data_IF_893288514053
#
_entry.id   IF_893288514053
#
_cell.length_a   1.000
_cell.length_b   1.000
_cell.length_c   1.000
_cell.angle_alpha   90.00
_cell.angle_beta   90.00
_cell.angle_gamma   90.00
#
_symmetry.space_group_name_H-M   'P 1'
#
loop_
_entity.id
_entity.type
_entity.pdbx_description
1 polymer ?
#
# COMPACT_ATOMS: atom_id res chain seq x y z
N UNK A 1 -2.28 5.25 -11.92
CA UNK A 1 -3.67 5.64 -11.19
C UNK A 1 -5.03 5.80 -12.59
N UNK A 2 -4.68 6.77 -13.10
CA UNK A 2 -4.94 6.69 -14.38
C UNK A 2 -5.53 6.05 -15.16
N UNK A 3 -4.20 5.43 -15.64
CA UNK A 3 -4.70 4.24 -16.58
C UNK A 3 -5.60 3.38 -16.32
N UNK A 4 -5.30 3.14 -14.64
CA UNK A 4 -6.45 1.99 -13.81
C UNK A 4 -7.38 2.31 -14.28
N UNK A 5 -7.85 3.57 -13.63
CA UNK A 5 -9.45 4.45 -13.97
C UNK A 5 -9.88 3.76 -15.31
N UNK A 6 -9.11 4.69 -16.31
CA UNK A 6 -9.26 4.74 -17.40
C UNK A 6 -9.77 2.97 -17.95
N UNK A 7 -9.57 2.01 -17.51
CA UNK A 7 -9.07 0.29 -18.07
C UNK A 7 -10.62 -0.11 -17.29
N UNK A 8 -11.07 0.69 -15.96
CA UNK A 8 -11.80 0.02 -15.27
C UNK A 8 -13.29 0.73 -16.08
N UNK A 9 -13.03 1.77 -16.16
CA UNK A 9 -14.61 2.76 -17.24
C UNK A 9 -14.87 1.90 -18.03
N UNK A 10 -13.83 1.30 -18.88
CA UNK A 10 -13.71 1.02 -20.11
C UNK A 10 -14.28 -0.74 -19.70
N UNK A 11 -13.78 -1.24 -18.92
CA UNK A 11 -13.97 -2.71 -19.12
C UNK A 11 -15.66 -2.60 -18.11
N UNK A 12 -16.38 -1.52 -17.29
CA UNK A 12 -17.31 -1.44 -16.75
C UNK A 12 -18.12 -0.28 -17.27
N UNK A 13 -18.22 0.02 -18.33
CA UNK A 13 -18.50 1.49 -19.31
C UNK A 13 -20.14 0.90 -19.51
N UNK A 14 -21.16 -0.46 -19.32
CA UNK A 14 -22.34 -0.47 -19.15
C UNK A 14 -23.10 -0.54 -17.88
N UNK A 15 -21.97 -1.48 -17.02
CA UNK A 15 -22.64 -1.07 -15.85
C UNK A 15 -22.78 0.31 -15.02
N UNK A 16 -21.59 0.84 -15.33
CA UNK A 16 -21.38 2.76 -15.02
C UNK A 16 -22.86 3.14 -15.85
N UNK A 17 -23.35 3.10 -16.82
CA UNK A 17 -24.65 3.36 -17.47
C UNK A 17 -25.85 3.63 -16.66
N UNK A 18 -25.98 1.34 -16.76
CA UNK A 18 -27.09 1.26 -15.79
C UNK A 18 -27.03 2.30 -14.36
N UNK A 19 -26.06 1.92 -13.60
CA UNK A 19 -25.96 2.88 -12.31
C UNK A 19 -26.68 4.26 -12.32
N UNK A 20 -25.79 4.98 -13.43
CA UNK A 20 -26.32 6.46 -13.91
C UNK A 20 -27.60 6.65 -13.97
N UNK A 21 -28.09 5.68 -14.94
CA UNK A 21 -29.66 5.61 -15.11
C UNK A 21 -30.44 5.79 -13.54
N UNK A 22 -30.10 4.17 -12.81
CA UNK A 22 -30.91 4.45 -11.49
C UNK A 22 -30.18 5.37 -10.31
N UNK A 23 -29.33 6.08 -10.55
CA UNK A 23 -29.08 7.30 -9.45
C UNK A 23 -29.43 8.18 -10.12
N UNK A 24 -29.72 8.74 -11.19
CA UNK A 24 -30.68 9.38 -11.55
C UNK A 24 -32.72 9.37 -11.45
N UNK A 25 -32.37 8.26 -11.13
CA UNK A 25 -34.08 7.92 -10.68
C UNK A 25 -34.14 8.05 -9.17
N UNK A 26 -33.12 7.78 -8.60
CA UNK A 26 -33.03 8.12 -7.13
C UNK A 26 -33.28 9.61 -6.49
N UNK A 27 -34.42 9.63 -6.27
CA UNK A 27 -34.43 11.39 -5.70
C UNK A 27 -32.90 12.09 -5.20
N UNK A 28 -32.42 13.01 -5.39
CA UNK A 28 -31.22 13.92 -5.12
C UNK A 28 -31.17 13.27 -3.65
N UNK A 29 -32.31 13.86 -2.72
CA UNK A 29 -32.31 14.23 -1.21
C UNK A 29 -32.10 12.64 -0.42
N UNK A 30 -32.73 11.46 -1.36
CA UNK A 30 -32.15 10.09 -0.26
C UNK A 30 -30.70 9.99 -0.80
N UNK A 31 -29.95 10.20 -1.96
CA UNK A 31 -28.71 9.84 -2.21
C UNK A 31 -27.48 11.30 -0.41
N UNK A 32 -28.43 12.42 -0.43
CA UNK A 32 -27.87 12.90 0.50
C UNK A 32 -28.29 12.79 1.75
N UNK A 33 -29.17 12.56 2.09
CA UNK A 33 -29.80 11.61 3.30
C UNK A 33 -28.64 10.19 3.40
N UNK A 34 -28.73 9.72 2.70
CA UNK A 34 -27.58 8.43 3.15
C UNK A 34 -26.12 9.09 3.20
N UNK A 35 -25.44 9.96 2.65
CA UNK A 35 -24.35 10.45 2.77
C UNK A 35 -24.31 11.41 4.12
N UNK A 36 -25.06 11.72 4.33
CA UNK A 36 -25.19 12.50 5.65
C UNK A 36 -25.44 11.87 7.32
N UNK A 37 -25.79 11.01 7.01
CA UNK A 37 -26.22 10.05 7.75
C UNK A 37 -25.01 9.75 8.89
N UNK A 38 -23.68 10.12 8.79
CA UNK A 38 -22.56 9.87 9.90
C UNK A 38 -23.00 11.37 11.00
N UNK A 39 -23.24 11.09 12.11
CA UNK A 39 -23.40 12.55 12.70
C UNK A 39 -22.03 13.28 13.22
N UNK A 40 -21.54 14.21 12.46
CA UNK A 40 -19.90 14.75 13.09
C UNK A 40 -20.02 15.23 14.16
N UNK A 41 -20.02 14.43 15.47
CA UNK A 41 -19.96 14.65 16.33
C UNK A 41 -18.65 15.25 16.81
N UNK A 42 -18.98 16.05 18.38
CA UNK A 42 -17.91 16.96 18.38
C UNK A 42 -16.32 16.14 18.88
N UNK A 43 -16.58 14.71 18.96
CA UNK A 43 -15.52 13.87 19.74
C UNK A 43 -14.82 13.72 17.95
N UNK A 44 -15.74 13.18 16.84
CA UNK A 44 -15.39 13.17 15.80
C UNK A 44 -14.57 14.03 15.50
N UNK A 45 -14.57 15.28 15.61
CA UNK A 45 -14.16 16.09 14.91
C UNK A 45 -12.86 16.64 15.20
N UNK A 46 -12.10 16.28 16.86
CA UNK A 46 -11.65 16.13 17.47
C UNK A 46 -10.36 15.28 17.01
N UNK A 47 -10.71 13.97 16.77
CA UNK A 47 -10.51 13.14 16.60
C UNK A 47 -9.44 12.85 15.13
N UNK A 48 -10.54 13.60 14.29
CA UNK A 48 -9.85 13.85 12.46
C UNK A 48 -9.28 15.15 12.74
N UNK A 49 -9.32 16.09 13.67
CA UNK A 49 -8.07 16.75 14.04
C UNK A 49 -6.47 16.61 14.18
N UNK A 50 -7.09 15.75 15.01
CA UNK A 50 -5.38 14.92 15.47
C UNK A 50 -4.94 14.48 14.65
N UNK A 51 -5.73 13.51 13.95
CA UNK A 51 -5.41 12.57 12.88
C UNK A 51 -4.95 13.38 11.78
N UNK A 52 -5.24 14.31 11.27
CA UNK A 52 -4.81 15.18 9.75
C UNK A 52 -3.67 16.11 10.69
N UNK A 53 -3.51 16.60 11.59
CA UNK A 53 -2.44 16.98 12.12
C UNK A 53 -1.29 16.08 12.52
N UNK A 54 -1.06 14.73 13.01
CA UNK A 54 -0.52 13.91 12.86
C UNK A 54 -0.21 13.25 11.47
N UNK A 55 -0.65 13.01 10.74
CA UNK A 55 -0.43 12.47 9.24
C UNK A 55 0.37 13.98 8.58
N UNK A 56 -0.21 15.47 8.77
CA UNK A 56 0.41 16.28 8.33
C UNK A 56 2.20 16.55 8.79
N UNK A 57 2.39 16.37 9.83
CA UNK A 57 3.73 16.57 10.73
C UNK A 57 4.30 15.13 10.29
N UNK A 58 3.73 14.14 10.01
CA UNK A 58 4.30 12.59 9.19
C UNK A 58 5.11 13.16 7.58
N UNK A 59 3.68 13.17 6.79
CA UNK A 59 4.24 14.12 5.49
C UNK A 59 5.70 15.00 4.87
N UNK A 60 5.50 16.06 6.22
CA UNK A 60 6.48 16.92 5.99
C UNK A 60 7.34 16.70 7.32
N UNK A 61 7.98 15.48 7.80
CA UNK A 61 8.71 15.22 8.82
C UNK A 61 10.38 15.59 8.47
N UNK A 62 10.71 14.98 6.74
CA UNK A 62 11.75 15.23 6.45
C UNK A 62 12.18 17.33 6.46
N UNK A 63 11.06 18.07 6.21
CA UNK A 63 11.60 19.30 6.29
C UNK A 63 11.47 20.13 7.17
N UNK A 64 10.79 19.54 8.22
CA UNK A 64 10.92 20.34 9.69
C UNK A 64 12.04 19.48 10.25
N UNK A 65 12.56 18.48 10.25
CA UNK A 65 13.81 18.00 10.60
C UNK A 65 15.09 18.87 10.05
N UNK A 66 15.25 19.39 8.73
CA UNK A 66 16.10 20.12 8.32
C UNK A 66 16.08 21.76 9.21
N UNK A 67 14.99 21.96 9.09
CA UNK A 67 14.63 23.26 9.80
C UNK A 67 15.35 23.35 10.91
N UNK A 68 14.54 22.66 11.83
CA UNK A 68 14.89 22.01 13.42
C UNK A 68 16.09 21.86 13.86
N UNK A 69 17.32 21.16 12.33
CA UNK A 69 18.59 21.01 12.78
C UNK A 69 18.20 19.73 13.71
N UNK A 70 17.25 18.72 13.36
CA UNK A 70 16.64 17.16 13.98
C UNK A 70 17.87 16.18 13.56
N UNK A 71 18.26 15.24 14.21
CA UNK A 71 18.54 14.14 13.66
C UNK A 71 17.08 13.60 12.52
N UNK A 72 17.83 12.74 11.28
CA UNK A 72 16.67 12.02 10.59
C UNK A 72 15.88 10.91 10.91
N UNK A 73 14.48 10.97 11.04
CA UNK A 73 13.27 10.59 11.22
C UNK A 73 13.02 10.65 12.67
N UNK A 74 13.48 11.43 13.46
CA UNK A 74 12.56 12.14 14.68
C UNK A 74 11.16 12.69 14.84
N UNK A 75 11.01 13.13 13.46
CA UNK A 75 9.47 14.11 13.69
C UNK A 75 8.80 12.56 13.62
N UNK A 76 9.70 11.12 12.82
CA UNK A 76 8.67 10.55 11.86
C UNK A 76 8.00 9.42 13.39
N UNK A 77 9.16 9.21 14.20
CA UNK A 77 8.85 8.38 15.65
C UNK A 77 8.10 9.23 16.75
N UNK A 78 8.97 10.56 16.57
CA UNK A 78 8.11 11.34 17.92
C UNK A 78 6.58 11.82 18.14
N UNK A 79 5.84 12.22 16.82
CA UNK A 79 4.50 12.36 16.24
C UNK A 79 3.66 11.34 16.60
N UNK A 80 3.40 10.15 16.29
CA UNK A 80 2.57 9.41 16.44
C UNK A 80 2.82 9.31 17.96
N UNK A 81 4.12 9.11 18.55
CA UNK A 81 4.00 8.81 20.18
C UNK A 81 3.16 10.07 20.97
N UNK A 82 3.30 11.01 20.54
CA UNK A 82 3.15 12.32 21.64
C UNK A 82 1.51 11.97 20.96
N UNK A 83 1.16 11.90 19.54
CA UNK A 83 -0.51 12.08 19.41
C UNK A 83 -1.10 11.20 19.93
N UNK A 84 -0.52 9.95 20.49
CA UNK A 84 -1.16 8.95 20.87
C UNK A 84 -1.37 8.95 22.64
N UNK A 85 -0.57 9.68 23.15
CA UNK A 85 0.05 10.34 24.30
C UNK A 85 -1.19 11.40 24.42
N UNK A 86 -1.11 12.28 23.58
CA UNK A 86 -2.37 13.06 23.57
C UNK A 86 -4.05 12.54 23.72
N UNK A 87 -4.34 12.02 23.26
CA UNK A 87 -5.30 10.73 22.77
C UNK A 87 -5.95 10.51 24.27
N UNK A 88 -4.66 9.71 24.53
CA UNK A 88 -4.69 8.64 25.84
C UNK A 88 -5.01 9.50 27.43
N UNK A 89 -4.64 10.98 27.20
CA UNK A 89 -4.39 11.57 28.39
C UNK A 89 -6.05 12.62 28.19
N UNK A 90 -6.38 12.56 26.93
CA UNK A 90 -7.66 13.51 26.85
C UNK A 90 -9.16 12.04 26.60
N UNK A 91 -8.99 10.36 26.57
CA UNK A 91 -9.71 10.06 27.34
C UNK A 91 -9.39 8.84 28.07
N UNK A 92 -9.08 9.35 28.81
CA UNK A 92 -7.93 9.06 30.06
C UNK A 92 -8.74 7.62 30.84
N UNK A 93 -9.78 8.03 31.00
CA UNK A 93 -11.29 7.02 31.03
C UNK A 93 -11.25 5.57 30.59
N UNK A 94 -10.95 5.80 29.71
CA UNK A 94 -11.15 4.48 28.54
C UNK A 94 -9.91 4.13 28.09
N UNK A 95 -8.78 4.95 28.32
CA UNK A 95 -7.17 4.53 27.51
C UNK A 95 -7.08 3.02 28.14
N UNK A 96 -7.56 2.62 29.39
CA UNK A 96 -7.00 0.96 28.96
C UNK A 96 -7.50 0.31 27.81
N UNK A 97 -8.85 0.51 28.21
CA UNK A 97 -9.64 0.17 26.96
C UNK A 97 -9.20 -0.02 25.64
N UNK A 98 -8.98 1.48 25.16
CA UNK A 98 -8.29 1.29 23.76
C UNK A 98 -7.01 0.78 23.79
N UNK A 99 -6.37 0.30 24.83
CA UNK A 99 -4.93 -0.28 24.65
C UNK A 99 -5.29 -2.03 24.36
N UNK A 100 -6.31 -2.13 25.21
CA UNK A 100 -6.97 -3.30 24.93
C UNK A 100 -7.44 -4.30 24.28
N UNK A 101 -8.35 -3.16 23.44
CA UNK A 101 -9.44 -3.78 22.52
C UNK A 101 -8.86 -3.53 21.32
N UNK A 102 -8.80 -1.70 21.09
CA UNK A 102 -8.35 -1.22 19.61
C UNK A 102 -7.24 -1.20 19.14
N UNK A 103 -6.38 -1.38 19.52
CA UNK A 103 -4.96 -1.98 19.30
C UNK A 103 -5.05 -3.51 18.58
N UNK A 104 -4.65 -3.46 17.63
CA UNK A 104 -4.26 -5.04 16.99
C UNK A 104 -3.25 -5.46 17.23
N UNK A 105 -2.95 -6.15 18.42
CA UNK A 105 -1.57 -6.42 18.74
C UNK A 105 -1.16 -7.36 18.14
N UNK A 106 -2.28 -8.30 17.33
CA UNK A 106 -2.02 -9.49 16.46
C UNK A 106 -0.91 -9.11 15.31
N UNK A 107 -1.68 -8.14 14.73
CA UNK A 107 -1.39 -7.44 13.55
C UNK A 107 0.71 -6.69 13.92
N UNK A 108 0.36 -5.93 15.18
CA UNK A 108 2.05 -5.72 15.14
C UNK A 108 2.26 -6.62 15.52
N UNK A 109 2.70 -7.87 16.10
CA UNK A 109 3.38 -8.52 16.69
C UNK A 109 3.91 -9.58 15.03
N UNK A 110 2.19 -9.72 14.05
CA UNK A 110 3.04 -10.17 12.77
C UNK A 110 3.88 -8.92 12.29
N UNK A 111 3.71 -8.63 12.21
CA UNK A 111 5.12 -6.94 11.72
C UNK A 111 6.18 -7.44 12.09
N UNK A 112 6.37 -7.02 13.02
CA UNK A 112 7.69 -7.74 14.39
C UNK A 112 8.20 -8.88 13.71
N UNK A 113 7.44 -10.22 13.62
CA UNK A 113 8.20 -11.32 13.22
C UNK A 113 8.39 -11.38 12.01
N UNK A 114 7.64 -10.39 11.02
CA UNK A 114 8.25 -10.32 9.71
C UNK A 114 9.42 -9.81 9.22
N UNK A 115 9.83 -8.80 9.85
CA UNK A 115 10.60 -7.64 9.86
C UNK A 115 12.01 -8.77 10.08
N UNK A 116 11.40 -9.50 12.12
CA UNK A 116 12.86 -10.19 12.08
C UNK A 116 13.24 -11.60 10.81
N UNK A 117 12.35 -12.06 10.58
CA UNK A 117 12.67 -13.16 9.36
C UNK A 117 13.33 -12.42 8.28
N UNK A 118 12.57 -11.48 7.61
CA UNK A 118 13.44 -10.53 6.38
C UNK A 118 14.81 -10.24 7.24
N UNK A 119 14.96 -9.77 8.23
CA UNK A 119 16.49 -9.48 9.06
C UNK A 119 17.29 -10.56 9.14
N UNK A 120 16.56 -11.79 9.52
CA UNK A 120 17.23 -13.00 9.06
C UNK A 120 17.54 -13.61 7.93
N UNK A 121 16.97 -13.07 7.01
CA UNK A 121 17.15 -13.52 5.03
C UNK A 121 18.26 -12.72 4.97
N UNK A 122 18.64 -11.55 5.23
CA UNK A 122 20.17 -10.81 5.10
C UNK A 122 21.29 -11.15 5.85
N UNK A 123 20.67 -11.79 7.61
CA UNK A 123 22.46 -12.40 8.71
C UNK A 123 22.81 -13.59 7.54
N UNK A 124 21.96 -14.28 7.05
CA UNK A 124 22.33 -15.43 6.61
C UNK A 124 22.84 -15.54 5.42
N UNK A 125 22.97 -14.33 4.66
CA UNK A 125 23.23 -14.13 3.29
C UNK A 125 22.88 -14.74 2.18
N UNK A 126 21.24 -15.00 2.19
CA UNK A 126 20.50 -15.40 1.54
C UNK A 126 20.16 -14.86 0.20
N UNK A 127 19.60 -13.38 0.70
CA UNK A 127 19.36 -11.93 0.39
C UNK A 127 20.28 -11.72 -0.88
N UNK A 128 21.71 -11.74 -0.25
CA UNK A 128 22.68 -11.74 -1.57
C UNK A 128 22.81 -12.54 -2.31
N UNK A 129 22.93 -13.55 -2.12
CA UNK A 129 23.27 -14.57 -3.36
C UNK A 129 21.63 -14.93 -4.44
N UNK A 130 20.26 -14.33 -3.48
CA UNK A 130 19.52 -14.63 -4.36
C UNK A 130 19.75 -12.85 -5.55
N UNK A 131 20.04 -11.83 -4.87
CA UNK A 131 20.20 -10.36 -5.62
C UNK A 131 21.58 -10.65 -6.48
N UNK A 132 22.66 -11.16 -6.39
CA UNK A 132 23.89 -11.45 -7.24
C UNK A 132 22.86 -13.07 -8.30
N UNK A 133 22.20 -13.87 -8.13
CA UNK A 133 21.82 -14.04 -9.23
C UNK A 133 20.67 -13.73 -10.39
N UNK A 134 19.92 -12.75 -9.60
CA UNK A 134 19.01 -12.39 -10.32
C UNK A 134 19.92 -10.68 -11.36
N UNK A 135 21.44 -10.60 -10.91
CA UNK A 135 22.21 -10.18 -11.52
C UNK A 135 23.15 -10.59 -12.70
N UNK A 136 23.14 -11.66 -12.67
CA UNK A 136 23.82 -12.60 -13.17
C UNK A 136 22.80 -13.02 -13.97
N UNK A 137 21.58 -13.13 -13.60
CA UNK A 137 20.84 -13.58 -15.45
C UNK A 137 21.01 -12.13 -15.84
N UNK A 138 20.22 -11.06 -14.87
CA UNK A 138 20.19 -9.90 -15.82
C UNK A 138 21.32 -9.67 -16.61
N UNK A 139 22.39 -9.84 -16.66
CA UNK A 139 23.82 -9.68 -17.51
C UNK A 139 23.85 -7.69 -17.02
N UNK A 140 24.65 -7.49 -18.44
CA UNK A 140 24.64 -6.15 -18.36
C UNK A 140 23.33 -5.43 -18.50
N UNK A 141 22.10 -6.01 -18.49
CA UNK A 141 21.18 -4.67 -19.22
C UNK A 141 20.43 -4.49 -17.55
N UNK A 142 20.71 -3.05 -17.40
CA UNK A 142 20.02 -2.62 -15.70
C UNK A 142 18.63 -2.59 -16.11
N UNK A 143 17.95 -2.22 -17.36
CA UNK A 143 16.59 -2.59 -17.38
C UNK A 143 15.69 -3.86 -17.52
N UNK A 144 16.72 -4.69 -17.70
CA UNK A 144 16.23 -6.30 -17.77
C UNK A 144 16.41 -6.65 -16.01
N UNK A 145 17.33 -6.32 -15.59
CA UNK A 145 17.10 -6.50 -14.24
C UNK A 145 15.98 -5.55 -13.53
N UNK A 146 15.67 -4.54 -13.72
CA UNK A 146 14.54 -3.92 -13.24
C UNK A 146 13.26 -4.22 -13.81
N UNK A 147 13.24 -4.81 -14.63
CA UNK A 147 11.81 -6.22 -15.18
C UNK A 147 11.45 -7.02 -14.71
N UNK A 148 12.56 -7.93 -14.06
CA UNK A 148 12.66 -8.60 -13.17
C UNK A 148 12.29 -8.67 -11.76
N UNK A 149 13.20 -7.92 -11.50
CA UNK A 149 12.56 -6.94 -9.56
C UNK A 149 10.82 -6.59 -10.05
N UNK A 150 10.08 -6.07 -11.13
CA UNK A 150 8.93 -5.59 -10.92
C UNK A 150 8.27 -6.62 -11.53
N UNK A 151 8.51 -7.59 -12.29
CA UNK A 151 7.40 -8.91 -12.30
C UNK A 151 7.60 -9.42 -11.59
N UNK A 152 8.72 -10.12 -10.94
CA UNK A 152 9.01 -10.67 -9.49
C UNK A 152 7.73 -10.35 -8.24
N UNK A 153 8.08 -8.88 -8.03
CA UNK A 153 7.34 -8.27 -7.12
C UNK A 153 6.09 -8.22 -7.36
N UNK A 154 5.32 -8.13 -8.40
CA UNK A 154 4.08 -8.31 -9.03
C UNK A 154 3.37 -9.62 -8.83
N UNK A 155 4.24 -10.59 -9.25
CA UNK A 155 3.88 -11.84 -8.85
C UNK A 155 3.18 -12.18 -7.56
N UNK A 156 4.45 -11.87 -6.76
CA UNK A 156 4.77 -12.27 -5.62
C UNK A 156 3.74 -11.79 -4.56
N UNK A 157 3.15 -10.44 -5.05
CA UNK A 157 2.25 -9.34 -4.33
C UNK A 157 0.35 -9.63 -4.91
N UNK A 158 0.99 -10.80 -5.72
CA UNK A 158 -0.74 -11.24 -6.10
C UNK A 158 -1.37 -12.60 -5.44
N UNK A 159 -0.03 -12.99 -4.52
CA UNK A 159 -0.50 -13.95 -3.55
C UNK A 159 0.01 -14.27 -2.42
N UNK A 160 0.66 -12.78 -1.76
CA UNK A 160 0.92 -12.48 -0.62
C UNK A 160 0.46 -10.82 -0.30
N UNK A 161 -0.12 -10.53 0.86
CA UNK A 161 0.28 -9.14 0.70
C UNK A 161 1.15 -8.02 0.16
N UNK A 162 0.71 -6.96 -0.01
CA UNK A 162 1.69 -6.17 -0.61
C UNK A 162 3.01 -5.68 0.26
N UNK A 163 2.59 -5.63 1.47
CA UNK A 163 3.45 -5.00 3.02
C UNK A 163 4.45 -6.20 3.16
N UNK A 164 3.76 -7.12 3.03
CA UNK A 164 4.42 -8.92 3.76
C UNK A 164 5.78 -8.64 2.54
N UNK A 165 5.45 -8.80 1.17
CA UNK A 165 6.06 -9.00 0.11
C UNK A 165 7.46 -7.55 -0.13
N UNK A 166 6.77 -6.15 0.17
CA UNK A 166 7.81 -5.10 -0.20
C UNK A 166 8.77 -5.16 1.32
N UNK A 167 8.12 -5.63 2.58
CA UNK A 167 9.37 -6.08 3.26
C UNK A 167 10.26 -7.03 3.48
N UNK A 168 10.10 -8.02 2.76
CA UNK A 168 11.01 -9.34 2.18
C UNK A 168 12.11 -9.04 1.65
N UNK A 169 11.57 -7.93 0.67
CA UNK A 169 12.59 -7.79 -0.97
C UNK A 169 12.77 -6.72 -0.24
N UNK A 170 12.95 -5.75 0.72
CA UNK A 170 14.10 -4.72 0.75
C UNK A 170 15.52 -5.18 1.26
N UNK A 171 15.71 -6.05 2.30
CA UNK A 171 17.60 -6.89 2.39
C UNK A 171 17.72 -6.86 0.74
N UNK A 172 17.35 -7.94 -0.31
CA UNK A 172 17.20 -8.10 -1.39
C UNK A 172 17.88 -7.20 -2.38
N UNK A 173 17.19 -5.90 -2.16
CA UNK A 173 17.41 -4.34 -3.32
C UNK A 173 18.72 -3.96 -2.46
N UNK A 174 18.77 -3.85 -1.21
CA UNK A 174 19.93 -3.16 -0.47
C UNK A 174 21.31 -4.15 -0.50
N UNK A 175 20.74 -5.60 -1.02
CA UNK A 175 22.35 -6.70 -1.57
C UNK A 175 22.29 -5.96 -2.74
N UNK A 176 21.79 -5.29 -3.56
CA UNK A 176 22.48 -4.92 -5.33
C UNK A 176 23.25 -3.52 -5.20
N UNK A 177 23.26 -3.01 -3.60
CA UNK A 177 24.16 -2.14 -3.46
C UNK A 177 25.36 -2.51 -3.40
N UNK A 178 25.98 -3.66 -2.96
CA UNK A 178 26.90 -4.19 -2.38
C UNK A 178 27.38 -4.61 -3.84
N UNK A 179 26.98 -4.88 -4.89
CA UNK A 179 27.70 -5.11 -6.38
C UNK A 179 27.44 -3.81 -7.63
N UNK A 180 27.53 -2.97 -6.28
CA UNK A 180 27.48 -1.47 -7.31
C UNK A 180 26.70 -1.06 -8.29
N UNK A 181 25.38 -1.91 -7.89
CA UNK A 181 23.91 -1.31 -8.82
C UNK A 181 23.40 -0.58 -8.72
N UNK A 182 22.85 0.43 -9.34
CA UNK A 182 21.83 1.63 -8.94
C UNK A 182 20.55 1.29 -8.35
N UNK A 183 20.42 1.43 -7.12
CA UNK A 183 19.43 1.26 -6.06
C UNK A 183 17.68 1.79 -6.27
N UNK A 184 18.06 2.85 -7.20
CA UNK A 184 17.03 3.88 -7.14
C UNK A 184 15.21 3.30 -8.09
N UNK A 185 16.23 2.44 -9.46
CA UNK A 185 15.58 2.02 -10.09
C UNK A 185 14.59 0.99 -9.46
N UNK A 186 15.11 -0.01 -8.94
CA UNK A 186 14.66 -0.65 -7.88
C UNK A 186 14.02 -0.94 -7.12
N UNK A 187 13.75 0.28 -6.30
CA UNK A 187 12.83 0.85 -5.24
C UNK A 187 11.64 1.34 -5.63
N UNK A 188 11.51 1.51 -6.95
CA UNK A 188 10.39 1.99 -7.80
C UNK A 188 9.85 0.41 -8.48
N UNK A 189 10.60 0.01 -8.65
CA UNK A 189 10.32 -1.75 -9.34
C UNK A 189 9.71 -1.86 -8.58
N UNK A 190 10.18 -2.37 -7.39
CA UNK A 190 9.15 -3.07 -6.10
C UNK A 190 8.11 -1.95 -5.59
N UNK A 191 8.15 -1.17 -5.59
CA UNK A 191 7.32 -0.32 -5.07
C UNK A 191 5.94 -0.48 -5.76
N UNK A 192 5.69 -0.27 -7.28
CA UNK A 192 4.86 -0.43 -8.19
C UNK A 192 4.25 -2.19 -7.79
N UNK A 193 5.40 -2.56 -8.65
CA UNK A 193 5.36 -4.21 -8.36
C UNK A 193 4.40 -4.96 -7.07
N UNK A 194 5.25 -4.49 -5.95
CA UNK A 194 4.14 -4.80 -4.92
C UNK A 194 2.71 -4.21 -4.59
N UNK A 195 2.53 -2.61 -5.35
CA UNK A 195 0.90 -2.37 -4.94
C UNK A 195 0.26 -2.85 -6.37
N UNK A 196 0.57 -2.39 -7.65
CA UNK A 196 -0.09 -3.55 -9.08
C UNK A 196 -0.49 -4.78 -8.75
N UNK A 197 0.57 -5.73 -8.13
CA UNK A 197 0.15 -6.75 -8.07
C UNK A 197 -0.43 -7.46 -7.12
N UNK A 198 -0.77 -6.56 -5.84
CA UNK A 198 -2.19 -6.83 -4.96
C UNK A 198 -3.85 -6.59 -5.82
N UNK A 199 -3.43 -6.13 -6.98
CA UNK A 199 -4.52 -5.76 -7.10
C UNK A 199 -4.84 -7.14 -8.73
N UNK A 200 -4.19 -7.92 -8.73
CA UNK A 200 -4.48 -9.16 -10.01
C UNK A 200 -5.31 -10.00 -8.85
N UNK A 201 -5.00 -9.91 -7.50
CA UNK A 201 -6.24 -11.50 -6.65
C UNK A 201 -6.65 -10.78 -5.79
N UNK A 202 -7.59 -11.33 -5.49
CA UNK A 202 -8.51 -11.07 -3.70
C UNK A 202 -7.54 -10.72 -3.01
N UNK A 203 -6.53 -12.25 -3.11
CA UNK A 203 -5.64 -11.93 -1.19
C UNK A 203 -4.97 -11.14 -1.58
N UNK A 204 -3.86 -10.52 -2.12
CA UNK A 204 -3.10 -9.89 -3.02
C UNK A 204 -3.19 -8.50 -2.19
N UNK A 205 -4.28 -7.89 -1.44
CA UNK A 205 -4.06 -6.75 -0.75
C UNK A 205 -5.53 -6.61 0.38
N UNK A 206 -4.81 -7.07 2.12
CA UNK A 206 -6.04 -6.98 2.95
C UNK A 206 -6.94 -5.43 2.70
N UNK A 207 -6.80 -4.79 1.97
CA UNK A 207 -7.76 -3.73 1.72
C UNK A 207 -8.90 -4.26 0.71
N UNK A 208 -8.38 -5.02 -0.13
CA UNK A 208 -9.62 -5.70 -0.95
C UNK A 208 -10.44 -6.48 -0.38
N UNK A 209 -10.17 -7.56 0.64
CA UNK A 209 -10.60 -8.18 1.54
C UNK A 209 -11.62 -7.76 2.27
N UNK A 210 -11.27 -6.61 2.70
CA UNK A 210 -11.92 -5.66 3.81
C UNK A 210 -13.42 -4.86 3.04
N UNK A 211 -12.88 -4.52 1.88
CA UNK A 211 -13.80 -4.06 0.87
C UNK A 211 -14.85 -4.57 0.85
N UNK A 212 -14.65 -6.13 -0.03
CA UNK A 212 -15.17 -7.16 -0.40
C UNK A 212 -16.16 -7.59 1.01
N UNK A 213 -15.46 -7.45 2.15
CA UNK A 213 -15.98 -8.22 3.34
C UNK A 213 -17.68 -7.01 3.73
N UNK A 214 -17.27 -5.74 3.54
CA UNK A 214 -18.34 -4.38 3.33
C UNK A 214 -19.49 -5.21 2.61
N UNK A 215 -18.88 -4.78 1.32
CA UNK A 215 -20.09 -5.06 0.94
C UNK A 215 -20.62 -6.24 -0.10
N UNK A 216 -20.31 -7.21 0.92
CA UNK A 216 -21.09 -8.74 1.10
C UNK A 216 -22.31 -8.39 2.45
N UNK A 217 -21.83 -7.51 3.41
CA UNK A 217 -22.31 -7.51 4.39
C UNK A 217 -23.26 -6.42 4.40
N UNK A 218 -23.23 -5.31 3.72
CA UNK A 218 -23.88 -3.99 3.62
C UNK A 218 -24.74 -4.23 1.82
N UNK A 219 -24.89 -4.82 1.19
CA UNK A 219 -24.74 -4.76 0.07
C UNK A 219 -25.41 -6.19 -0.61
N UNK A 220 -24.96 -7.03 0.17
CA UNK A 220 -25.36 -8.92 -0.53
C UNK A 220 -24.73 -9.08 -1.57
N UNK A 221 -23.67 -8.06 -2.28
CA UNK A 221 -22.84 -8.42 -3.42
C UNK A 221 -21.72 -9.78 -2.94
N UNK A 222 -22.15 -10.67 -3.80
CA UNK A 222 -21.07 -11.32 -3.43
C UNK A 222 -20.10 -11.47 -4.52
N UNK A 223 -19.05 -11.63 -4.54
CA UNK A 223 -17.75 -11.35 -5.55
C UNK A 223 -16.81 -12.23 -5.58
N UNK A 224 -17.14 -13.29 -6.60
CA UNK A 224 -16.13 -14.53 -6.34
C UNK A 224 -14.50 -14.10 -6.88
N UNK A 225 -13.82 -15.31 -6.27
CA UNK A 225 -12.24 -15.01 -6.60
C UNK A 225 -11.92 -15.16 -7.88
N UNK A 226 -12.39 -16.24 -8.80
CA UNK A 226 -12.47 -16.13 -10.34
C UNK A 226 -13.57 -14.94 -11.07
N UNK A 227 -13.63 -14.08 -10.59
CA UNK A 227 -14.65 -13.04 -11.44
C UNK A 227 -13.71 -11.86 -11.26
N UNK A 228 -12.89 -11.71 -9.43
CA UNK A 228 -12.21 -10.59 -9.33
C UNK A 228 -10.56 -10.79 -10.38
N UNK A 229 -10.61 -12.37 -10.30
CA UNK A 229 -9.23 -12.24 -10.78
C UNK A 229 -9.09 -12.36 -12.39
N UNK A 230 -10.15 -12.36 -13.52
CA UNK A 230 -10.57 -12.35 -14.80
C UNK A 230 -10.19 -10.89 -14.64
N UNK A 231 -10.71 -9.76 -13.80
CA UNK A 231 -10.82 -8.14 -13.88
C UNK A 231 -9.36 -7.90 -13.37
N UNK A 232 -8.93 -8.45 -12.43
CA UNK A 232 -7.81 -8.00 -11.63
C UNK A 232 -6.67 -8.64 -12.46
N UNK A 233 -6.69 -9.54 -13.21
CA UNK A 233 -5.64 -9.83 -14.03
C UNK A 233 -5.13 -8.58 -15.15
N UNK A 234 -6.21 -8.61 -15.92
CA UNK A 234 -5.77 -7.23 -16.73
C UNK A 234 -5.23 -5.82 -16.40
N UNK A 235 -5.99 -5.69 -15.40
CA UNK A 235 -5.73 -4.30 -15.10
C UNK A 235 -4.04 -4.60 -13.93
N UNK A 236 -3.59 -5.27 -13.61
CA UNK A 236 -2.52 -5.75 -13.17
C UNK A 236 -1.00 -5.94 -14.07
N UNK A 237 -1.74 -6.31 -15.19
CA UNK A 237 -0.71 -7.02 -15.79
C UNK A 237 -0.25 -5.08 -16.82
N UNK A 238 -1.69 -4.74 -17.28
CA UNK A 238 -1.91 -3.60 -18.09
C UNK A 238 -0.94 -2.28 -17.55
N UNK A 239 -1.21 -1.99 -16.17
CA UNK A 239 -0.10 -1.40 -15.19
C UNK A 239 1.06 -1.44 -15.01
N UNK A 240 1.20 -2.83 -14.87
CA UNK A 240 2.79 -3.13 -14.63
C UNK A 240 3.61 -3.18 -16.00
N UNK A 241 2.80 -3.36 -16.84
CA UNK A 241 3.93 -2.95 -18.21
C UNK A 241 3.62 -1.53 -18.21
N UNK A 242 2.93 -0.90 -18.66
CA UNK A 242 2.44 0.35 -18.60
C UNK A 242 4.02 1.15 -17.76
N UNK A 243 4.25 0.75 -16.14
CA UNK A 243 5.53 1.19 -15.50
C UNK A 243 6.47 0.36 -15.97
N UNK A 244 6.50 -0.58 -16.47
CA UNK A 244 7.95 -1.01 -16.76
C UNK A 244 8.40 -0.49 -18.03
N UNK A 245 7.19 0.04 -18.44
CA UNK A 245 7.79 0.92 -20.34
C UNK A 245 8.37 2.26 -19.82
N UNK A 246 7.42 2.75 -19.18
CA UNK A 246 7.86 4.07 -18.45
C UNK A 246 9.68 3.98 -17.24
N UNK A 247 9.58 3.59 -16.70
CA UNK A 247 10.98 2.96 -15.80
C UNK A 247 11.85 2.91 -16.69
N UNK A 248 11.55 2.28 -17.78
CA UNK A 248 13.28 2.53 -19.09
C UNK A 248 13.39 3.82 -19.32
N UNK A 249 12.57 4.25 -19.97
CA UNK A 249 11.98 5.83 -20.35
C UNK A 249 12.70 6.94 -19.23
N UNK A 250 12.28 6.58 -18.27
CA UNK A 250 13.25 7.87 -17.16
C UNK A 250 14.60 7.82 -17.18
N UNK A 251 14.94 8.93 -17.18
CA UNK A 251 16.44 9.78 -16.73
C UNK A 251 17.01 9.03 -15.34
N UNK A 252 16.49 8.42 -14.24
CA UNK A 252 17.35 7.52 -13.22
C UNK A 252 18.17 6.75 -13.45
N UNK A 253 18.44 6.27 -14.86
CA UNK A 253 19.96 5.27 -15.23
C UNK A 253 21.03 6.45 -15.58
N UNK A 254 21.38 7.52 -15.57
CA UNK A 254 22.41 8.38 -15.69
C UNK A 254 22.89 8.29 -14.36
#
# INVERSE_FOLDING_TARGET
LLAAIFLMLFLYRKAIKELDKNIKDLGANELLINLISVPIDKQLRIGLGIFATTIFFIAMHHRIEILLGLKANTILFTIPILSSGCVMMWKHKRAREYIEKDVEWWTLLFFVFLFAQAGALKFTGVTDIFAGSLANYAGNSTGFLIGMVLWISTIGSSLLDNVVLVAAFIPVIQSFGSININLQPLWWALLFGGCFGGNITLVGSTANIVALGILEKEKNIKMTFFRWLGVGFIVGIVTTSIVWVALLFLPMYR
#
